data_IF_782402832015
#
_entry.id   IF_782402832015
#
_cell.length_a   1.000
_cell.length_b   1.000
_cell.length_c   1.000
_cell.angle_alpha   90.00
_cell.angle_beta   90.00
_cell.angle_gamma   90.00
#
_symmetry.space_group_name_H-M   'P 1'
#
loop_
_entity.id
_entity.type
_entity.pdbx_description
1 polymer ?
#
# COMPACT_ATOMS: atom_id res chain seq x y z
N UNK A 1 6.01 -14.04 -16.27
CA UNK A 1 4.37 -13.33 -16.54
C UNK A 1 3.51 -14.38 -16.29
N UNK A 2 3.45 -15.42 -16.65
CA UNK A 2 1.97 -16.15 -16.32
C UNK A 2 1.49 -16.06 -15.26
N UNK A 3 2.08 -16.29 -13.86
CA UNK A 3 2.48 -16.88 -12.65
C UNK A 3 1.89 -14.94 -11.90
N UNK A 4 2.18 -13.83 -12.85
CA UNK A 4 2.13 -12.46 -12.59
C UNK A 4 0.85 -12.34 -12.84
N UNK A 5 0.08 -12.59 -14.34
CA UNK A 5 -1.15 -12.32 -14.73
C UNK A 5 -2.46 -13.00 -13.71
N UNK A 6 -2.09 -14.64 -13.60
CA UNK A 6 -2.60 -15.00 -12.49
C UNK A 6 -2.89 -14.38 -10.88
N UNK A 7 -2.00 -14.34 -10.65
CA UNK A 7 -1.78 -13.49 -9.08
C UNK A 7 -2.91 -11.91 -9.46
N UNK A 8 -2.85 -11.44 -10.67
CA UNK A 8 -3.12 -10.01 -10.66
C UNK A 8 -4.84 -10.10 -10.92
N UNK A 9 -4.86 -10.75 -11.86
CA UNK A 9 -6.41 -11.13 -11.85
C UNK A 9 -7.08 -11.83 -10.81
N UNK A 10 -6.37 -12.65 -10.00
CA UNK A 10 -6.71 -13.18 -8.30
C UNK A 10 -7.47 -12.20 -7.39
N UNK A 11 -6.18 -11.65 -7.13
CA UNK A 11 -6.31 -9.96 -6.32
C UNK A 11 -7.25 -9.00 -7.20
N UNK A 12 -7.46 -8.38 -8.30
CA UNK A 12 -8.40 -7.61 -8.75
C UNK A 12 -9.70 -8.52 -8.29
N UNK A 13 -10.15 -9.56 -8.51
CA UNK A 13 -11.44 -10.24 -8.51
C UNK A 13 -12.05 -10.25 -6.80
N UNK A 14 -10.71 -10.74 -5.98
CA UNK A 14 -10.80 -10.21 -4.62
C UNK A 14 -11.26 -8.97 -4.04
N UNK A 15 -10.14 -8.24 -4.75
CA UNK A 15 -10.75 -6.57 -3.99
C UNK A 15 -11.81 -5.81 -5.00
N UNK A 16 -12.48 -6.14 -5.68
CA UNK A 16 -13.21 -5.79 -6.29
C UNK A 16 -14.66 -6.49 -5.42
N UNK A 17 -14.34 -7.76 -5.11
CA UNK A 17 -15.94 -8.28 -4.95
C UNK A 17 -15.75 -7.75 -3.08
N UNK A 18 -14.86 -7.86 -2.38
CA UNK A 18 -14.54 -6.90 -0.95
C UNK A 18 -15.21 -5.86 -0.86
N UNK A 19 -14.97 -4.99 -1.83
CA UNK A 19 -15.16 -3.29 -1.93
C UNK A 19 -16.75 -3.60 -1.77
N UNK A 20 -17.13 -4.58 -3.39
CA UNK A 20 -18.37 -4.43 -3.59
C UNK A 20 -19.40 -5.13 -2.07
N UNK A 21 -19.00 -6.07 -1.61
CA UNK A 21 -19.43 -6.24 -0.17
C UNK A 21 -19.46 -4.90 0.84
N UNK A 22 -18.40 -4.31 1.06
CA UNK A 22 -18.70 -3.08 1.91
C UNK A 22 -19.39 -1.98 1.56
N UNK A 23 -20.15 -2.01 0.28
CA UNK A 23 -21.19 -1.24 -0.42
C UNK A 23 -20.65 -0.16 -0.82
N UNK A 24 -19.34 0.43 -1.42
CA UNK A 24 -18.82 0.94 -1.36
C UNK A 24 -18.41 1.49 -3.15
N UNK A 25 -18.21 2.62 -3.68
CA UNK A 25 -18.49 2.88 -4.93
C UNK A 25 -17.20 2.88 -5.87
N UNK A 26 -16.32 2.20 -5.37
CA UNK A 26 -14.82 2.34 -6.13
C UNK A 26 -14.42 1.01 -6.56
N UNK A 27 -15.48 0.17 -6.47
CA UNK A 27 -14.92 -1.29 -7.27
C UNK A 27 -13.87 -1.73 -8.05
N UNK A 28 -14.54 -0.70 -9.18
CA UNK A 28 -13.74 -0.71 -10.03
C UNK A 28 -12.82 -0.19 -10.34
N UNK A 29 -12.50 0.95 -9.61
CA UNK A 29 -11.30 1.39 -9.70
C UNK A 29 -10.11 0.71 -8.45
N UNK A 30 -10.45 0.64 -7.49
CA UNK A 30 -9.28 -0.42 -6.56
C UNK A 30 -9.21 -1.23 -7.15
N UNK A 31 -9.87 -2.51 -7.63
CA UNK A 31 -9.40 -3.98 -8.86
C UNK A 31 -8.72 -3.40 -9.72
N UNK A 32 -8.64 -2.47 -10.57
CA UNK A 32 -8.37 -2.12 -11.50
C UNK A 32 -6.83 -0.95 -11.18
N UNK A 33 -6.39 -0.62 -10.40
CA UNK A 33 -5.66 -0.20 -9.64
C UNK A 33 -4.53 -1.07 -9.03
N UNK A 34 -5.25 -2.24 -8.68
CA UNK A 34 -4.70 -3.65 -7.79
C UNK A 34 -4.07 -4.20 -8.56
N UNK A 35 -4.89 -4.69 -9.69
CA UNK A 35 -4.12 -4.90 -11.42
C UNK A 35 -3.28 -3.92 -11.78
N UNK A 36 -2.85 -3.20 -12.28
CA UNK A 36 -1.83 -2.51 -12.65
C UNK A 36 -0.41 -2.63 -11.46
N UNK A 37 -0.60 -2.37 -10.11
CA UNK A 37 0.14 -2.50 -9.13
C UNK A 37 0.95 -3.81 -9.46
N UNK A 38 0.18 -5.54 -9.22
CA UNK A 38 0.72 -6.34 -9.65
C UNK A 38 1.46 -6.30 -10.96
N UNK A 39 0.83 -6.16 -11.87
CA UNK A 39 1.66 -6.01 -13.19
C UNK A 39 2.95 -5.63 -13.27
N UNK A 40 2.98 -4.13 -12.80
CA UNK A 40 3.69 -2.98 -13.01
C UNK A 40 5.20 -3.53 -11.77
N UNK A 41 4.60 -4.27 -10.87
CA UNK A 41 5.82 -4.69 -9.68
C UNK A 41 6.32 -6.70 -10.25
N UNK A 42 5.34 -6.89 -10.80
CA UNK A 42 5.72 -8.50 -11.53
C UNK A 42 6.75 -8.63 -12.67
N UNK A 43 6.43 -7.12 -13.72
CA UNK A 43 7.43 -6.92 -14.30
C UNK A 43 8.44 -6.85 -14.10
N UNK A 44 8.68 -5.61 -13.29
CA UNK A 44 10.41 -5.15 -12.71
C UNK A 44 10.88 -6.50 -11.90
N UNK A 45 10.59 -7.40 -11.24
CA UNK A 45 11.09 -8.29 -10.53
C UNK A 45 11.15 -9.47 -11.77
N UNK A 46 10.39 -9.80 -13.06
CA UNK A 46 10.95 -10.56 -14.19
C UNK A 46 12.22 -9.86 -14.51
N UNK A 47 12.40 -8.55 -14.49
CA UNK A 47 13.91 -8.31 -15.12
C UNK A 47 15.51 -8.30 -14.33
N UNK A 48 14.97 -8.59 -12.74
CA UNK A 48 15.92 -8.81 -11.69
C UNK A 48 15.96 -10.31 -11.54
N UNK A 49 14.92 -11.08 -11.65
CA UNK A 49 15.31 -12.40 -12.35
C UNK A 49 16.27 -12.66 -13.57
N UNK A 50 16.14 -11.76 -14.60
CA UNK A 50 16.70 -11.61 -15.74
C UNK A 50 18.45 -11.40 -15.72
N UNK A 51 18.36 -10.91 -14.69
CA UNK A 51 19.48 -10.19 -14.55
C UNK A 51 19.73 -8.74 -14.87
N UNK A 52 18.88 -8.33 -14.95
CA UNK A 52 19.12 -6.68 -15.75
C UNK A 52 19.19 -5.29 -14.98
N UNK A 53 20.36 -4.95 -14.59
CA UNK A 53 20.21 -3.88 -13.60
C UNK A 53 19.54 -4.22 -12.03
N UNK A 54 19.54 -5.78 -11.40
CA UNK A 54 19.06 -5.77 -10.38
C UNK A 54 19.48 -5.05 -9.06
N UNK A 55 20.70 -4.79 -8.67
CA UNK A 55 20.35 -3.15 -7.75
C UNK A 55 19.93 -2.03 -8.01
N UNK A 56 20.10 -1.73 -9.34
CA UNK A 56 19.22 -0.53 -9.54
C UNK A 56 17.54 -0.31 -9.07
N UNK A 57 17.13 -1.47 -10.33
CA UNK A 57 15.69 -1.94 -9.82
C UNK A 57 15.53 -1.84 -8.47
N UNK A 58 16.18 -2.85 -7.65
CA UNK A 58 16.27 -3.18 -6.03
C UNK A 58 15.70 -1.65 -5.51
N UNK A 59 16.99 -0.58 -5.88
CA UNK A 59 17.22 0.78 -5.07
C UNK A 59 15.61 1.27 -5.10
N UNK A 60 15.81 1.15 -6.75
CA UNK A 60 14.01 2.47 -6.83
C UNK A 60 12.67 1.65 -6.56
N UNK A 61 12.68 0.17 -5.94
CA UNK A 61 11.67 -0.31 -5.78
C UNK A 61 11.76 -0.03 -3.38
N UNK A 62 12.97 -0.02 -2.89
CA UNK A 62 13.13 0.44 -1.87
C UNK A 62 12.67 1.87 -1.65
N UNK A 63 13.38 2.54 -2.72
CA UNK A 63 13.27 4.22 -2.31
C UNK A 63 12.02 4.41 -2.71
N UNK A 64 10.93 4.03 -3.56
CA UNK A 64 9.60 4.23 -3.23
C UNK A 64 9.18 3.70 -2.17
N UNK A 65 8.96 2.18 -1.78
CA UNK A 65 8.61 1.53 -0.84
C UNK A 65 9.02 2.87 0.73
N UNK A 66 10.28 3.47 1.12
CA UNK A 66 10.69 4.04 1.75
C UNK A 66 9.99 5.29 1.73
N UNK A 67 9.36 6.18 0.32
CA UNK A 67 8.86 6.72 0.77
C UNK A 67 7.56 6.91 1.03
N UNK A 68 6.67 6.19 0.67
CA UNK A 68 5.36 5.74 0.77
C UNK A 68 5.14 5.74 2.73
N UNK A 69 6.46 4.69 3.06
CA UNK A 69 6.47 4.49 4.99
C UNK A 69 6.30 5.60 5.09
N UNK A 70 7.56 6.62 4.80
CA UNK A 70 7.41 7.82 5.44
C UNK A 70 6.30 8.78 5.48
N UNK A 71 5.66 9.00 4.35
CA UNK A 71 5.00 9.75 4.12
C UNK A 71 3.27 9.36 5.01
N UNK A 72 3.10 7.69 4.18
CA UNK A 72 2.02 7.50 5.61
C UNK A 72 2.01 7.55 7.12
N UNK A 73 3.55 7.14 7.60
CA UNK A 73 3.71 7.07 9.05
C UNK A 73 3.71 8.37 9.29
N UNK A 74 4.13 9.53 9.04
CA UNK A 74 3.85 11.09 9.19
C UNK A 74 2.28 11.59 9.15
N UNK A 75 1.61 10.81 7.80
CA UNK A 75 0.29 11.32 7.95
C UNK A 75 -0.48 10.56 8.88
N UNK A 76 0.00 9.35 9.53
CA UNK A 76 -0.68 8.99 10.71
C UNK A 76 -0.57 9.52 11.86
N UNK A 77 1.01 10.21 12.28
CA UNK A 77 1.14 10.61 13.45
C UNK A 77 0.67 11.69 13.52
N UNK A 78 0.47 12.96 12.57
CA UNK A 78 -0.11 14.08 12.12
C UNK A 78 -1.54 14.09 12.44
N UNK A 79 -2.07 12.60 11.82
CA UNK A 79 -3.59 12.91 12.02
C UNK A 79 -4.15 12.08 13.19
N UNK A 80 -3.22 11.66 14.04
CA UNK A 80 -3.63 10.97 15.47
C UNK A 80 -3.05 12.40 16.27
N UNK A 81 -2.00 13.14 16.05
CA UNK A 81 -2.05 14.21 17.30
C UNK A 81 -2.86 14.79 18.34
N UNK A 82 -4.16 15.32 17.77
CA UNK A 82 -4.71 16.01 18.39
C UNK A 82 -5.24 14.94 19.20
N UNK A 83 -5.78 13.75 18.90
CA UNK A 83 -6.47 12.90 19.81
C UNK A 83 -5.36 12.34 20.76
N UNK A 84 -3.88 11.95 20.29
CA UNK A 84 -3.58 11.79 21.71
C UNK A 84 -3.25 13.07 22.96
N UNK A 85 -3.23 14.60 22.31
CA UNK A 85 -2.72 15.55 22.95
C UNK A 85 -4.07 15.57 23.67
N UNK A 86 -5.13 15.50 23.21
CA UNK A 86 -6.40 15.28 24.40
C UNK A 86 -6.26 13.99 25.42
N UNK A 87 -5.54 12.46 25.04
CA UNK A 87 -5.70 11.78 26.22
C UNK A 87 -4.98 12.10 26.88
N UNK A 88 -3.38 12.86 26.76
CA UNK A 88 -2.14 13.49 27.29
C UNK A 88 -2.86 13.88 28.59
N UNK A 89 -3.81 14.92 27.93
CA UNK A 89 -4.81 16.12 29.14
C UNK A 89 -5.55 15.23 30.19
N UNK A 90 -6.06 14.44 29.84
CA UNK A 90 -7.26 13.40 30.48
C UNK A 90 -6.09 12.59 31.25
N UNK A 91 -5.20 12.15 31.25
CA UNK A 91 -4.58 11.58 31.57
C UNK A 91 -3.76 12.86 32.77
N UNK A 92 -3.30 13.83 32.45
CA UNK A 92 -2.71 15.20 33.63
C UNK A 92 -3.71 15.14 34.66
N UNK A 93 -4.70 15.70 34.12
CA UNK A 93 -6.22 15.81 34.92
C UNK A 93 -6.29 14.40 36.18
N UNK A 94 -5.97 13.55 35.83
CA UNK A 94 -6.12 12.42 36.54
C UNK A 94 -5.10 12.34 37.90
N UNK A 95 -4.22 12.66 37.34
CA UNK A 95 -3.00 12.52 38.14
C UNK A 95 -2.56 13.64 39.08
N UNK A 96 -2.72 15.10 38.99
CA UNK A 96 -2.94 16.05 39.47
C UNK A 96 -4.27 15.64 40.21
#
# INVERSE_FOLDING_TARGET
>A
MLVTALVASALRTAVSSSVMSAKLHASKFLGTLVWWAVVVFGFISALIQLGIAPMLLNTLITGLVAMLALAGGIAFGLGGKDYAAYLLNKLKERVE
#
